data_IF_349516433240
#
_entry.id   IF_349516433240
#
_cell.length_a   1.000
_cell.length_b   1.000
_cell.length_c   1.000
_cell.angle_alpha   90.00
_cell.angle_beta   90.00
_cell.angle_gamma   90.00
#
_symmetry.space_group_name_H-M   'P 1'
#
loop_
_entity.id
_entity.type
_entity.pdbx_description
1 polymer ?
#
# COMPACT_ATOMS: atom_id res chain seq x y z
N UNK A 1 -75.64 -19.25 11.23
CA UNK A 1 -75.56 -18.17 12.41
C UNK A 1 -73.70 -18.41 13.02
N UNK A 2 -73.14 -16.97 13.09
CA UNK A 2 -73.69 -15.84 12.39
C UNK A 2 -71.95 -14.78 12.22
N UNK A 3 -72.02 -14.14 11.56
CA UNK A 3 -71.71 -12.71 11.39
C UNK A 3 -70.52 -12.88 12.67
N UNK A 4 -69.26 -12.05 12.85
CA UNK A 4 -68.84 -11.15 11.69
C UNK A 4 -67.04 -10.67 11.89
N UNK A 5 -66.40 -10.14 11.50
CA UNK A 5 -66.41 -9.49 9.51
C UNK A 5 -65.21 -8.87 10.03
N UNK A 6 -64.77 -8.59 8.77
CA UNK A 6 -63.42 -7.28 8.38
C UNK A 6 -61.80 -7.20 8.74
N UNK A 7 -61.10 -6.93 8.58
CA UNK A 7 -60.85 -6.21 6.99
C UNK A 7 -59.31 -6.52 6.82
N UNK A 8 -59.09 -5.98 5.27
CA UNK A 8 -57.69 -4.85 4.99
C UNK A 8 -56.14 -5.31 5.27
N UNK A 9 -55.08 -5.72 4.70
CA UNK A 9 -54.82 -5.19 3.89
C UNK A 9 -53.88 -5.49 2.86
N UNK A 10 -53.56 -5.04 1.92
CA UNK A 10 -52.48 -4.81 0.90
C UNK A 10 -51.09 -4.46 1.78
N UNK A 11 -50.02 -5.36 1.12
CA UNK A 11 -48.68 -5.18 1.57
C UNK A 11 -47.66 -5.58 0.48
N UNK A 12 -47.25 -4.10 -0.02
CA UNK A 12 -46.34 -4.93 -0.90
C UNK A 12 -44.73 -4.86 -0.89
N UNK A 13 -44.04 -5.67 -0.34
CA UNK A 13 -42.52 -6.10 -0.48
C UNK A 13 -41.72 -5.82 -1.27
N UNK A 14 -42.09 -4.28 -1.30
CA UNK A 14 -40.53 -3.32 -1.66
C UNK A 14 -39.51 -3.63 -0.83
N UNK A 15 -38.41 -4.76 -1.49
CA UNK A 15 -37.24 -4.47 -0.97
C UNK A 15 -35.98 -2.96 -0.63
N UNK A 16 -36.37 -2.26 0.02
CA UNK A 16 -35.14 -1.31 0.09
C UNK A 16 -33.81 -1.78 0.33
N UNK A 17 -33.79 -1.38 -0.85
CA UNK A 17 -31.55 -1.62 -1.11
C UNK A 17 -30.84 -0.85 -0.07
N UNK A 18 -30.74 -0.94 1.23
CA UNK A 18 -30.09 -0.17 2.18
C UNK A 18 -28.42 -0.17 1.84
N UNK A 19 -28.12 1.10 0.54
CA UNK A 19 -27.13 1.34 0.70
C UNK A 19 -26.65 2.12 2.05
N UNK A 20 -25.81 1.53 2.83
CA UNK A 20 -25.33 1.98 3.71
C UNK A 20 -24.36 3.29 3.06
N UNK A 21 -25.14 4.27 3.55
CA UNK A 21 -24.52 5.60 4.16
C UNK A 21 -23.18 5.83 4.13
N UNK A 22 -22.10 5.82 3.86
CA UNK A 22 -20.91 6.15 4.31
C UNK A 22 -20.61 7.52 4.85
N UNK A 23 -20.13 6.95 6.55
CA UNK A 23 -20.36 8.39 7.81
C UNK A 23 -19.76 9.51 6.82
N UNK A 24 -20.32 10.58 7.61
CA UNK A 24 -19.86 11.61 6.76
C UNK A 24 -18.11 11.75 7.10
N UNK A 25 -17.77 11.43 8.69
CA UNK A 25 -16.44 10.94 8.94
C UNK A 25 -15.49 10.07 7.96
N UNK A 26 -16.42 9.38 7.24
CA UNK A 26 -14.99 8.12 6.48
C UNK A 26 -14.88 9.15 4.89
N UNK A 27 -15.76 9.77 4.64
CA UNK A 27 -15.91 11.21 3.19
C UNK A 27 -14.83 11.38 3.49
N UNK A 28 -14.70 12.66 4.61
CA UNK A 28 -13.64 13.29 4.98
C UNK A 28 -11.99 12.66 5.43
N UNK A 29 -12.41 11.54 6.11
CA UNK A 29 -11.19 10.52 6.20
C UNK A 29 -9.80 10.43 5.06
N UNK A 30 -10.37 11.04 3.86
CA UNK A 30 -9.41 10.52 2.88
C UNK A 30 -9.09 11.92 2.27
N UNK A 31 -9.96 12.85 2.94
CA UNK A 31 -9.14 14.47 2.30
C UNK A 31 -8.31 14.66 3.38
N UNK A 32 -8.55 14.37 4.90
CA UNK A 32 -7.45 14.61 5.98
C UNK A 32 -6.34 13.59 6.24
N UNK A 33 -6.27 12.67 5.46
CA UNK A 33 -5.26 11.41 5.09
C UNK A 33 -4.57 12.54 4.00
N UNK A 34 -4.94 12.70 3.08
CA UNK A 34 -4.19 13.51 2.11
C UNK A 34 -3.63 15.17 2.20
N UNK A 35 -4.18 15.79 3.49
CA UNK A 35 -3.83 16.87 3.42
C UNK A 35 -2.46 16.08 4.57
N UNK A 36 -2.64 15.74 5.50
CA UNK A 36 -1.60 15.04 6.31
C UNK A 36 -0.52 14.42 5.83
N UNK A 37 -0.68 13.29 4.75
CA UNK A 37 0.55 13.12 3.99
C UNK A 37 1.40 14.40 2.64
N UNK A 38 0.16 15.10 2.77
CA UNK A 38 1.32 16.70 1.77
C UNK A 38 1.93 17.15 2.86
N UNK A 39 1.45 17.29 4.35
CA UNK A 39 2.55 17.99 5.26
C UNK A 39 3.54 17.36 5.77
N UNK A 40 3.24 16.23 6.07
CA UNK A 40 4.54 15.11 6.34
C UNK A 40 5.43 14.88 5.22
N UNK A 41 4.80 14.78 3.89
CA UNK A 41 5.90 15.71 2.98
C UNK A 41 6.61 16.56 3.14
N UNK A 42 6.74 17.70 3.60
CA UNK A 42 7.04 18.86 3.68
C UNK A 42 8.46 18.47 5.16
N UNK A 43 7.86 17.90 6.07
CA UNK A 43 9.06 17.24 7.26
C UNK A 43 10.24 16.29 6.49
N UNK A 44 11.14 16.81 6.67
CA UNK A 44 12.18 16.26 5.91
C UNK A 44 12.79 15.04 6.79
N UNK A 45 12.48 15.00 8.17
CA UNK A 45 13.05 13.81 8.73
C UNK A 45 12.05 12.32 8.86
N UNK A 46 10.62 12.64 8.74
CA UNK A 46 9.01 11.98 8.35
C UNK A 46 9.62 11.12 7.45
N UNK A 47 9.75 12.46 5.90
CA UNK A 47 9.47 11.79 4.64
C UNK A 47 10.57 10.63 4.04
N UNK A 48 11.97 10.54 4.77
CA UNK A 48 13.03 9.87 4.40
C UNK A 48 12.41 8.24 4.30
N UNK A 49 11.96 7.65 5.40
CA UNK A 49 11.19 6.06 5.37
C UNK A 49 10.34 5.94 4.32
N UNK A 50 9.14 7.08 4.12
CA UNK A 50 8.53 7.27 3.22
C UNK A 50 8.88 6.97 1.63
N UNK A 51 10.14 8.02 1.73
CA UNK A 51 10.68 8.15 0.28
C UNK A 51 11.23 6.76 -0.33
N UNK A 52 12.27 6.15 1.10
CA UNK A 52 12.75 5.09 0.80
C UNK A 52 11.61 3.90 0.70
N UNK A 53 10.58 3.67 0.92
CA UNK A 53 9.59 2.61 0.72
C UNK A 53 9.33 2.89 -0.87
N UNK A 54 8.76 3.89 -1.42
CA UNK A 54 8.27 4.24 -2.37
C UNK A 54 9.55 3.29 -3.42
N UNK A 55 10.74 4.46 -3.45
CA UNK A 55 11.41 3.79 -4.47
C UNK A 55 11.85 2.21 -4.12
N UNK A 56 11.97 1.97 -2.99
CA UNK A 56 11.96 0.35 -3.11
C UNK A 56 11.01 -0.56 -3.77
N UNK A 57 9.59 0.10 -4.01
CA UNK A 57 8.45 -0.28 -4.49
C UNK A 57 8.61 0.01 -6.32
N UNK A 58 9.32 1.14 -6.60
CA UNK A 58 9.90 1.01 -7.57
C UNK A 58 11.04 -0.28 -8.40
N UNK A 59 11.90 -0.11 -7.59
CA UNK A 59 12.99 -1.04 -7.78
C UNK A 59 12.49 -2.52 -7.57
N UNK A 60 11.76 -2.67 -6.38
CA UNK A 60 11.36 -4.09 -6.72
C UNK A 60 10.56 -4.55 -8.05
N UNK A 61 9.67 -3.52 -8.34
CA UNK A 61 8.76 -3.52 -9.65
C UNK A 61 9.36 -4.03 -10.82
N UNK A 62 10.73 -3.08 -11.13
CA UNK A 62 11.74 -3.29 -12.37
C UNK A 62 11.83 -4.91 -11.93
N UNK A 63 12.40 -5.81 -10.78
CA UNK A 63 12.95 -6.28 -10.67
C UNK A 63 11.97 -7.89 -10.80
N UNK A 64 10.52 -7.40 -10.52
CA UNK A 64 9.05 -8.26 -10.66
C UNK A 64 8.93 -8.50 -12.06
N UNK A 65 9.18 -7.50 -12.64
CA UNK A 65 8.63 -7.30 -14.26
C UNK A 65 10.10 -7.80 -14.99
N UNK A 66 11.66 -7.89 -14.23
CA UNK A 66 12.14 -9.01 -15.09
C UNK A 66 12.12 -10.64 -14.90
N UNK A 67 11.80 -10.98 -13.86
CA UNK A 67 11.44 -12.01 -13.76
C UNK A 67 10.32 -12.40 -14.24
N UNK A 68 9.13 -11.86 -14.76
CA UNK A 68 7.90 -12.24 -15.22
C UNK A 68 8.77 -12.15 -16.90
N UNK A 69 9.23 -11.42 -17.41
CA UNK A 69 9.47 -11.66 -18.74
C UNK A 69 10.84 -12.54 -18.92
N UNK A 70 11.32 -13.27 -17.95
CA UNK A 70 12.25 -14.24 -18.00
C UNK A 70 13.91 -13.95 -18.27
N UNK A 71 13.78 -12.94 -17.10
CA UNK A 71 15.62 -12.07 -17.19
C UNK A 71 15.31 -12.70 -15.43
N UNK A 72 16.39 -12.38 -14.69
CA UNK A 72 16.55 -12.27 -13.35
C UNK A 72 17.18 -11.14 -12.94
N UNK A 73 16.78 -11.01 -11.33
CA UNK A 73 17.78 -9.91 -10.66
C UNK A 73 18.88 -9.98 -9.93
N UNK A 74 20.08 -9.48 -10.67
CA UNK A 74 20.95 -9.56 -9.80
C UNK A 74 21.34 -8.91 -8.25
N UNK A 75 21.06 -7.55 -8.52
CA UNK A 75 20.79 -6.63 -7.13
C UNK A 75 20.07 -5.92 -7.10
N UNK A 76 19.46 -5.39 -5.90
CA UNK A 76 18.84 -4.04 -5.51
C UNK A 76 19.66 -3.19 -4.57
N UNK A 77 19.79 -1.64 -5.01
CA UNK A 77 20.65 -1.03 -4.19
C UNK A 77 19.73 0.12 -3.50
N UNK A 78 19.43 0.85 -2.62
CA UNK A 78 18.95 1.58 -2.12
C UNK A 78 20.38 2.63 -1.32
N UNK A 79 19.83 3.82 -1.32
CA UNK A 79 20.57 5.33 -1.34
C UNK A 79 19.90 6.26 -0.10
N UNK A 80 20.49 6.78 0.71
CA UNK A 80 20.30 7.56 1.98
C UNK A 80 19.26 8.87 1.59
N UNK A 81 19.36 9.29 -0.47
CA UNK A 81 19.08 10.27 -0.96
C UNK A 81 17.65 9.77 -0.96
N UNK A 82 17.26 8.95 -1.26
CA UNK A 82 15.77 8.44 -1.73
C UNK A 82 15.71 7.92 -3.26
N UNK A 83 17.31 7.47 -3.63
CA UNK A 83 17.49 6.94 -4.74
C UNK A 83 17.41 5.68 -4.78
N UNK A 84 17.44 4.51 -5.99
CA UNK A 84 17.57 3.71 -5.90
C UNK A 84 18.20 2.71 -7.40
N UNK A 85 18.58 1.43 -7.19
CA UNK A 85 19.12 1.26 -8.29
C UNK A 85 18.71 -0.64 -8.64
N UNK A 86 18.16 -0.86 -8.99
CA UNK A 86 17.70 -2.46 -9.18
C UNK A 86 18.28 -2.76 -10.77
N UNK A 87 19.47 -3.77 -10.33
CA UNK A 87 19.98 -4.32 -11.72
C UNK A 87 19.39 -5.51 -12.04
N UNK A 88 19.03 -5.52 -12.73
CA UNK A 88 18.42 -6.87 -13.91
C UNK A 88 19.05 -7.50 -14.73
N UNK A 89 19.21 -8.72 -15.14
CA UNK A 89 19.68 -9.30 -16.49
C UNK A 89 18.96 -10.04 -17.31
N UNK A 90 18.84 -9.82 -18.83
CA UNK A 90 17.70 -10.81 -19.17
C UNK A 90 16.27 -9.95 -19.30
N UNK A 91 15.01 -10.29 -19.63
CA UNK A 91 13.84 -9.78 -19.64
C UNK A 91 13.79 -8.66 -20.98
N UNK A 92 11.92 -8.14 -20.73
CA UNK A 92 11.56 -7.50 -21.86
C UNK A 92 11.67 -5.50 -21.24
N UNK A 93 12.94 -5.07 -21.38
CA UNK A 93 13.42 -3.80 -21.02
C UNK A 93 12.03 -3.34 -21.26
N UNK A 94 11.28 -2.97 -22.07
CA UNK A 94 10.06 -1.77 -22.75
C UNK A 94 9.21 -2.18 -21.38
N UNK A 95 9.33 -3.57 -20.78
CA UNK A 95 8.13 -3.74 -19.62
C UNK A 95 8.53 -3.73 -18.37
N UNK A 96 10.51 -3.84 -18.24
CA UNK A 96 10.53 -3.63 -16.91
C UNK A 96 10.47 -2.03 -16.74
N UNK A 97 10.84 -1.46 -17.72
CA UNK A 97 10.96 0.18 -17.34
C UNK A 97 9.87 0.82 -17.34
N UNK A 98 8.53 0.11 -18.18
CA UNK A 98 7.37 0.79 -17.68
C UNK A 98 7.00 0.04 -16.21
N UNK A 99 7.28 -0.87 -15.86
CA UNK A 99 6.67 -1.50 -14.51
C UNK A 99 7.52 -0.91 -13.44
N UNK A 100 8.70 0.07 -13.34
CA UNK A 100 9.12 0.78 -11.93
C UNK A 100 8.11 2.01 -11.67
N UNK A 101 7.33 2.87 -12.59
CA UNK A 101 6.52 3.66 -12.20
C UNK A 101 5.45 3.47 -11.91
N UNK A 102 4.94 2.49 -12.96
CA UNK A 102 3.67 1.76 -12.39
C UNK A 102 3.54 0.96 -10.92
N UNK A 103 4.49 0.16 -11.17
CA UNK A 103 4.49 -1.09 -9.76
C UNK A 103 4.72 0.20 -8.65
N UNK A 104 5.71 1.05 -8.37
CA UNK A 104 5.43 1.90 -7.42
C UNK A 104 4.07 2.66 -7.18
N UNK A 105 3.10 3.07 -8.19
CA UNK A 105 1.63 3.41 -8.24
C UNK A 105 0.62 3.00 -7.68
N UNK A 106 1.02 1.07 -8.37
CA UNK A 106 0.04 0.05 -8.02
C UNK A 106 0.06 -0.57 -6.50
N UNK A 107 1.41 -0.38 -6.37
CA UNK A 107 1.66 -0.74 -4.63
C UNK A 107 0.77 -0.14 -3.80
N UNK A 108 1.38 1.44 -3.78
CA UNK A 108 0.76 2.62 -2.93
C UNK A 108 -1.12 2.14 -3.12
N UNK A 109 -1.40 2.05 -4.39
CA UNK A 109 -3.24 1.86 -4.55
C UNK A 109 -3.19 0.27 -3.93
N UNK A 110 -2.58 -0.57 -3.91
CA UNK A 110 -2.77 -1.77 -3.46
C UNK A 110 -2.91 -1.67 -2.23
N UNK A 111 -1.99 -1.12 -1.24
CA UNK A 111 -1.45 -1.15 -0.26
C UNK A 111 -3.11 -0.31 0.89
N UNK A 112 -3.33 1.32 0.31
CA UNK A 112 -4.43 1.81 0.07
C UNK A 112 -5.72 1.22 0.16
N UNK A 113 -5.89 0.15 -0.77
CA UNK A 113 -7.13 -0.31 -1.05
C UNK A 113 -7.39 -1.50 0.31
N UNK A 114 -6.29 -2.70 0.56
CA UNK A 114 -6.77 -3.45 0.97
C UNK A 114 -6.14 -3.24 2.85
N UNK A 115 -5.62 -1.48 2.95
CA UNK A 115 -5.83 -1.13 4.21
C UNK A 115 -7.41 -0.56 4.27
N UNK A 116 -8.65 -0.18 3.38
CA UNK A 116 -9.76 0.18 3.22
C UNK A 116 -10.65 -1.28 3.73
N UNK A 117 -10.22 -2.34 3.34
CA UNK A 117 -10.86 -3.76 3.36
C UNK A 117 -11.39 -4.15 4.83
N UNK A 118 -10.66 -4.74 4.87
CA UNK A 118 -11.16 -5.31 6.70
C UNK A 118 -9.39 -5.40 7.74
N UNK A 119 -9.58 -5.67 8.84
CA UNK A 119 -8.69 -5.57 9.77
C UNK A 119 -7.63 -6.36 9.71
N UNK A 120 -8.14 -7.57 9.63
CA UNK A 120 -7.45 -8.73 9.38
C UNK A 120 -6.40 -8.76 7.94
N UNK A 121 -6.92 -8.42 6.95
CA UNK A 121 -6.60 -7.95 5.49
C UNK A 121 -5.71 -7.15 5.55
N UNK A 122 -5.30 -5.96 6.74
CA UNK A 122 -4.41 -5.47 6.26
C UNK A 122 -3.46 -5.44 7.32
N UNK A 123 -3.75 -6.38 8.15
CA UNK A 123 -2.38 -7.01 9.28
C UNK A 123 -2.07 -8.19 7.94
N UNK A 124 -2.60 -9.08 7.09
CA UNK A 124 -1.68 -10.13 6.60
C UNK A 124 -0.80 -9.07 5.21
N UNK A 125 -1.80 -8.57 4.76
CA UNK A 125 -0.65 -7.65 3.80
C UNK A 125 0.20 -7.07 4.64
N UNK A 126 0.31 -6.65 6.02
CA UNK A 126 1.15 -5.89 6.88
C UNK A 126 2.25 -7.03 6.89
N UNK A 127 2.15 -8.61 7.40
CA UNK A 127 2.91 -9.56 7.35
C UNK A 127 3.63 -9.91 5.84
N UNK A 128 2.95 -9.97 4.70
CA UNK A 128 3.37 -10.47 3.12
C UNK A 128 4.31 -9.09 3.46
N UNK A 129 4.50 -7.75 3.63
CA UNK A 129 5.46 -6.77 3.66
C UNK A 129 6.43 -7.08 4.01
N UNK A 130 6.85 -7.57 5.34
CA UNK A 130 7.84 -7.85 5.71
C UNK A 130 8.49 -9.02 5.33
N UNK A 131 7.96 -10.06 4.72
CA UNK A 131 8.30 -10.99 4.55
C UNK A 131 9.14 -10.90 3.25
N UNK A 132 8.08 -10.17 2.07
CA UNK A 132 9.16 -9.69 1.00
C UNK A 132 10.30 -8.41 1.42
N UNK A 133 10.52 -7.67 2.26
CA UNK A 133 11.27 -7.16 2.53
C UNK A 133 12.02 -8.09 2.87
N UNK A 134 12.34 -9.08 4.21
CA UNK A 134 13.19 -9.81 4.40
C UNK A 134 14.06 -10.58 3.55
N UNK A 135 12.94 -11.19 2.39
CA UNK A 135 13.42 -11.88 0.85
C UNK A 135 14.31 -11.14 0.65
N UNK A 136 14.22 -9.99 0.15
CA UNK A 136 14.90 -9.16 -0.75
C UNK A 136 15.98 -8.43 -0.12
N UNK A 137 16.04 -8.38 1.17
CA UNK A 137 18.01 -8.67 2.42
C UNK A 137 18.06 -10.16 1.78
N UNK A 138 17.94 -11.07 1.96
CA UNK A 138 18.62 -12.03 1.99
C UNK A 138 19.21 -12.62 0.20
N UNK A 139 18.14 -12.15 -0.67
CA UNK A 139 18.40 -12.76 -2.23
C UNK A 139 19.14 -11.41 -2.90
N UNK A 140 18.55 -10.27 -2.88
CA UNK A 140 19.07 -9.35 -4.03
C UNK A 140 19.46 -7.98 -3.02
N UNK A 141 19.75 -7.66 -1.42
CA UNK A 141 20.69 -6.83 -1.57
C UNK A 141 22.29 -7.54 -0.83
N UNK A 142 22.95 -6.52 -1.30
CA UNK A 142 24.47 -6.94 -1.52
C UNK A 142 24.99 -6.04 -1.06
N UNK A 143 24.51 -4.72 -0.71
CA UNK A 143 25.12 -3.50 0.29
C UNK A 143 24.84 -3.77 1.43
N UNK A 144 25.87 -2.77 2.77
CA UNK A 144 25.41 -3.05 4.20
C UNK A 144 24.07 -1.80 4.31
N UNK A 145 24.50 -0.96 3.61
CA UNK A 145 23.36 0.24 3.11
C UNK A 145 21.99 0.02 3.35
N UNK A 146 22.06 -0.34 2.07
CA UNK A 146 20.65 -1.47 1.24
C UNK A 146 19.92 -2.08 2.08
N UNK A 147 20.59 -2.97 2.98
CA UNK A 147 20.33 -3.89 4.21
C UNK A 147 19.47 -3.06 5.47
N UNK A 148 20.22 -2.01 5.82
CA UNK A 148 19.48 -0.96 7.21
C UNK A 148 18.93 -0.45 6.47
N UNK A 149 18.71 -0.02 5.41
CA UNK A 149 17.35 1.00 4.85
C UNK A 149 16.33 -0.41 5.22
N UNK A 150 16.49 -1.63 3.94
CA UNK A 150 15.06 -2.56 4.02
C UNK A 150 15.18 -2.87 5.48
N UNK A 151 15.53 -3.16 6.39
CA UNK A 151 15.53 -3.62 7.46
C UNK A 151 14.79 -2.69 8.52
N UNK A 152 15.29 -1.01 8.42
CA UNK A 152 14.63 -0.05 8.74
C UNK A 152 12.91 0.40 8.25
N UNK A 153 12.70 -0.35 7.17
CA UNK A 153 11.52 -0.18 6.77
C UNK A 153 10.85 -1.50 6.86
N UNK A 154 10.82 -2.50 7.17
CA UNK A 154 10.30 -4.09 7.87
C UNK A 154 10.34 -3.53 9.52
N UNK A 155 11.09 -2.97 10.05
CA UNK A 155 10.87 -2.53 11.90
C UNK A 155 9.61 -1.68 11.61
N UNK A 156 9.35 -0.80 10.41
CA UNK A 156 8.16 0.06 10.35
C UNK A 156 6.90 -0.91 10.08
N UNK A 157 6.99 -1.23 9.41
CA UNK A 157 6.10 -2.72 9.19
C UNK A 157 5.34 -3.41 10.28
N UNK A 158 6.58 -4.36 11.03
CA UNK A 158 6.52 -5.06 12.77
C UNK A 158 5.52 -3.72 13.56
N UNK A 159 6.44 -2.71 13.42
CA UNK A 159 5.37 -2.05 14.58
C UNK A 159 4.40 -1.60 14.27
N UNK A 160 3.97 -1.54 13.22
CA UNK A 160 2.54 -1.49 12.63
C UNK A 160 1.76 -2.74 13.06
N UNK A 161 2.03 -4.03 12.93
CA UNK A 161 1.40 -5.12 13.30
C UNK A 161 1.15 -5.03 14.71
N UNK A 162 2.38 -5.04 15.57
CA UNK A 162 2.20 -4.64 16.95
C UNK A 162 1.20 -4.02 17.94
N UNK A 163 0.83 -2.82 17.07
CA UNK A 163 -0.13 -2.05 17.57
C UNK A 163 -1.79 -3.09 17.46
N UNK A 164 -1.78 -3.27 18.72
CA UNK A 164 -2.95 -4.01 18.99
C UNK A 164 -4.19 -3.57 18.53
N UNK A 165 -4.69 -2.10 18.55
CA UNK A 165 -5.37 -1.34 18.19
C UNK A 165 -5.94 -1.24 16.44
N UNK A 166 -6.29 -2.22 16.21
CA UNK A 166 -6.52 -2.82 14.97
C UNK A 166 -6.70 -1.18 13.63
N UNK A 167 -7.68 -0.73 14.37
CA UNK A 167 -8.41 0.75 13.96
C UNK A 167 -6.63 1.81 13.25
N UNK A 168 -6.15 2.08 14.09
CA UNK A 168 -4.51 2.56 14.13
C UNK A 168 -3.78 1.78 12.81
N UNK A 169 -3.59 0.81 12.81
CA UNK A 169 -3.46 -0.20 11.92
C UNK A 169 -3.69 0.14 10.24
N UNK A 170 -4.84 0.06 10.28
CA UNK A 170 -5.53 0.78 9.27
C UNK A 170 -5.19 2.50 8.91
N UNK A 171 -5.21 3.07 9.77
CA UNK A 171 -4.92 4.30 9.29
C UNK A 171 -3.39 4.48 8.69
N UNK A 172 -2.77 4.11 9.84
CA UNK A 172 -1.17 3.97 8.89
C UNK A 172 -0.96 3.42 7.71
N UNK A 173 -1.39 2.19 7.40
CA UNK A 173 -0.94 1.50 6.11
C UNK A 173 -2.13 2.27 5.20
N UNK A 174 -3.46 3.24 5.41
CA UNK A 174 -3.83 4.11 4.07
C UNK A 174 -3.19 5.41 3.95
N UNK A 175 -2.70 5.60 5.20
CA UNK A 175 -1.17 6.89 5.40
C UNK A 175 -0.30 6.31 4.63
N UNK A 176 0.83 5.27 4.69
CA UNK A 176 1.69 4.95 3.76
C UNK A 176 1.58 4.51 2.48
N UNK A 177 0.07 4.03 2.14
CA UNK A 177 0.05 3.86 0.69
C UNK A 177 -0.26 4.93 -0.04
N UNK A 178 -0.76 6.21 0.93
CA UNK A 178 -1.40 7.42 0.13
C UNK A 178 0.29 8.32 -0.12
N UNK A 179 0.98 8.59 0.76
CA UNK A 179 2.45 9.30 0.72
C UNK A 179 3.16 8.53 -0.52
N UNK A 180 3.06 7.02 -0.67
CA UNK A 180 3.15 6.14 -1.53
C UNK A 180 2.78 6.87 -3.22
N UNK A 181 1.53 7.22 -3.35
CA UNK A 181 0.99 7.50 -4.41
C UNK A 181 1.25 9.04 -4.41
N UNK A 182 1.20 9.78 -3.38
CA UNK A 182 1.48 11.16 -3.32
C UNK A 182 3.07 11.33 -4.03
N UNK A 183 4.39 10.51 -3.72
CA UNK A 183 5.48 10.52 -3.95
C UNK A 183 5.39 10.12 -5.18
N UNK A 184 5.01 9.21 -5.82
CA UNK A 184 5.54 8.10 -7.39
C UNK A 184 4.54 9.50 -8.15
N UNK A 185 3.54 10.56 -7.87
CA UNK A 185 3.24 11.39 -8.53
C UNK A 185 3.86 12.63 -8.64
N UNK A 186 4.88 12.84 -7.57
CA UNK A 186 5.94 13.88 -7.66
C UNK A 186 6.90 14.01 -7.49
N UNK A 187 7.40 12.60 -7.80
CA UNK A 187 8.95 12.03 -8.14
C UNK A 187 9.33 12.83 -9.34
N UNK A 188 10.32 13.73 -9.80
CA UNK A 188 10.54 14.09 -10.84
C UNK A 188 11.00 13.11 -11.39
N UNK A 189 11.48 12.80 -12.83
CA UNK A 189 12.12 12.06 -13.38
C UNK A 189 13.55 12.94 -13.48
#
# INVERSE_FOLDING_TARGET
MSSNSQNTSSGSSQGSSQGKSASFWQKYQLYFLLVAAIIIRQIPIVSIPLNWLETYFHEISHGIAALLTGGEIIRIQLFPNGSGLCTSRGGINFIISFFGYGGATLWGWLIFKLANSHQRTAQVFSGLMIVLLLASIIFWARDLLTMVILASLAVMFVMTIKMRRLYYLQLLLKFFGLSILLNSLFSPT
#
